data_IF_767295913653
#
_entry.id   IF_767295913653
#
_cell.length_a   1.000
_cell.length_b   1.000
_cell.length_c   1.000
_cell.angle_alpha   90.00
_cell.angle_beta   90.00
_cell.angle_gamma   90.00
#
_symmetry.space_group_name_H-M   'P 1'
#
loop_
_entity.id
_entity.type
_entity.pdbx_description
1 polymer ?
#
# COMPACT_ATOMS: atom_id res chain seq x y z
N UNK A 1 -23.09 -8.31 37.17
CA UNK A 1 -23.83 -6.87 37.54
C UNK A 1 -23.21 -5.83 37.11
N UNK A 2 -23.55 -5.25 35.59
CA UNK A 2 -22.91 -4.13 35.73
C UNK A 2 -23.20 -2.87 36.81
N UNK A 3 -22.99 -2.42 37.57
CA UNK A 3 -23.39 -1.27 38.38
C UNK A 3 -23.32 0.02 37.51
N UNK A 4 -24.34 0.77 36.89
CA UNK A 4 -24.90 2.05 36.12
C UNK A 4 -24.47 2.86 37.03
N UNK A 5 -23.26 3.52 37.42
CA UNK A 5 -22.86 4.86 37.68
C UNK A 5 -23.59 5.56 37.53
N UNK A 6 -24.35 6.22 38.19
CA UNK A 6 -25.41 7.18 38.42
C UNK A 6 -24.32 8.38 39.31
N UNK A 7 -24.14 9.18 38.06
CA UNK A 7 -23.07 9.93 39.04
C UNK A 7 -24.11 11.27 39.30
N UNK A 8 -23.77 11.54 40.62
CA UNK A 8 -24.85 12.85 41.48
C UNK A 8 -23.91 14.29 40.82
N UNK A 9 -25.27 15.24 40.63
CA UNK A 9 -24.84 16.45 39.37
C UNK A 9 -24.28 17.42 40.02
N UNK A 10 -23.69 17.16 41.62
CA UNK A 10 -22.72 18.37 41.70
C UNK A 10 -21.51 18.30 41.46
N UNK A 11 -20.66 16.55 40.58
CA UNK A 11 -19.68 16.07 40.70
C UNK A 11 -18.96 16.53 39.31
N UNK A 12 -19.98 17.45 38.66
CA UNK A 12 -19.83 18.18 37.30
C UNK A 12 -18.21 19.41 37.03
N UNK A 13 -18.36 19.47 38.35
CA UNK A 13 -16.94 21.03 38.57
C UNK A 13 -15.48 20.18 38.83
N UNK A 14 -16.12 18.90 39.39
CA UNK A 14 -14.44 18.63 39.91
C UNK A 14 -13.07 18.12 38.92
N UNK A 15 -12.32 18.79 39.36
CA UNK A 15 -10.95 18.96 39.14
C UNK A 15 -10.02 17.80 39.35
N UNK A 16 -9.58 17.14 38.52
CA UNK A 16 -8.53 15.68 38.92
C UNK A 16 -7.64 16.41 38.54
N UNK A 17 -6.55 15.98 39.31
CA UNK A 17 -4.91 16.06 39.09
C UNK A 17 -4.54 15.11 38.27
N UNK A 18 -3.48 15.47 37.48
CA UNK A 18 -2.33 14.24 37.11
C UNK A 18 -0.97 14.75 36.91
N UNK A 19 -0.05 13.54 36.32
CA UNK A 19 1.39 13.87 36.90
C UNK A 19 2.08 14.72 35.76
N UNK A 20 2.68 15.71 36.42
CA UNK A 20 3.07 16.61 35.89
C UNK A 20 2.19 18.35 36.71
N UNK A 21 1.31 18.07 37.33
CA UNK A 21 1.00 19.09 38.09
C UNK A 21 -0.61 19.89 37.22
N UNK A 22 -0.18 19.07 35.94
CA UNK A 22 -1.99 19.30 35.25
C UNK A 22 -3.07 19.35 36.16
N UNK A 23 -4.03 19.53 36.22
CA UNK A 23 -6.06 19.16 36.46
C UNK A 23 -6.93 19.62 35.06
N UNK A 24 -7.22 17.89 35.53
CA UNK A 24 -8.36 18.31 34.18
C UNK A 24 -10.23 17.96 34.36
N UNK A 25 -11.29 18.90 34.16
CA UNK A 25 -12.06 18.66 34.00
C UNK A 25 -12.99 17.99 33.43
N UNK A 26 -12.67 16.31 34.15
CA UNK A 26 -12.86 15.04 32.84
C UNK A 26 -14.32 15.38 32.22
N UNK A 27 -15.46 15.36 32.98
CA UNK A 27 -16.72 15.06 33.34
C UNK A 27 -17.25 16.14 31.76
N UNK A 28 -16.12 17.19 31.52
CA UNK A 28 -16.36 18.37 30.63
C UNK A 28 -15.73 17.98 29.00
N UNK A 29 -14.80 16.69 29.39
CA UNK A 29 -14.37 16.09 27.69
C UNK A 29 -15.27 15.71 27.10
N UNK A 30 -14.65 15.85 25.60
CA UNK A 30 -15.06 14.83 24.37
C UNK A 30 -14.59 13.41 24.82
N UNK A 31 -15.46 12.12 24.31
CA UNK A 31 -14.83 10.87 23.83
C UNK A 31 -13.17 10.98 23.57
N UNK A 32 -13.19 11.96 22.81
CA UNK A 32 -11.38 11.90 21.78
C UNK A 32 -10.75 12.33 22.90
N UNK A 33 -11.19 13.39 23.77
CA UNK A 33 -9.67 14.07 24.31
C UNK A 33 -9.55 13.22 26.05
N UNK A 34 -10.64 12.32 26.09
CA UNK A 34 -10.43 11.24 27.23
C UNK A 34 -9.46 10.29 26.50
N UNK A 35 -9.69 9.33 25.23
CA UNK A 35 -8.66 9.06 24.55
C UNK A 35 -7.10 9.33 24.75
N UNK A 36 -7.32 10.66 23.94
CA UNK A 36 -5.81 11.35 24.32
C UNK A 36 -5.13 11.75 25.76
N UNK A 37 -6.03 11.80 26.36
CA UNK A 37 -5.79 11.80 27.98
C UNK A 37 -5.09 10.29 28.47
N UNK A 38 -5.64 9.08 28.18
CA UNK A 38 -5.33 8.05 28.56
C UNK A 38 -4.40 7.08 27.65
N UNK A 39 -4.22 7.97 26.45
CA UNK A 39 -2.72 7.57 25.60
C UNK A 39 -1.65 8.18 26.22
N UNK A 40 -1.63 9.51 26.37
CA UNK A 40 -0.81 10.13 27.20
C UNK A 40 -0.12 9.41 28.70
N UNK A 41 -1.36 8.64 29.40
CA UNK A 41 -0.65 7.97 30.39
C UNK A 41 -0.83 6.66 30.70
N UNK A 42 -0.79 6.21 29.38
CA UNK A 42 -0.27 4.57 28.76
C UNK A 42 -1.47 3.72 28.91
N UNK A 43 -2.53 4.15 29.66
CA UNK A 43 -3.86 3.09 29.83
C UNK A 43 -4.38 3.04 29.00
N UNK A 44 -5.41 1.90 29.19
CA UNK A 44 -5.83 1.43 28.00
C UNK A 44 -7.02 1.87 27.49
N UNK A 45 -7.38 1.96 26.03
CA UNK A 45 -8.55 2.75 25.26
C UNK A 45 -9.15 2.33 25.31
N UNK A 46 -9.60 1.41 25.01
CA UNK A 46 -11.09 0.37 25.18
C UNK A 46 -11.80 0.30 26.06
N UNK A 47 -13.14 0.42 25.44
CA UNK A 47 -14.72 0.97 26.53
C UNK A 47 -15.59 2.01 26.01
N UNK A 48 -16.47 2.30 26.55
CA UNK A 48 -17.06 3.44 26.20
C UNK A 48 -17.17 4.54 27.35
N UNK A 49 -17.72 5.89 27.03
CA UNK A 49 -17.49 7.26 27.58
C UNK A 49 -17.30 7.07 29.20
N UNK A 50 -18.18 6.42 30.04
CA UNK A 50 -18.26 6.08 31.04
C UNK A 50 -17.33 5.25 31.70
N UNK A 51 -16.96 4.53 31.12
CA UNK A 51 -16.09 3.50 31.55
C UNK A 51 -14.47 3.95 31.36
N UNK A 52 -14.15 4.48 30.07
CA UNK A 52 -13.22 5.72 29.80
C UNK A 52 -13.01 6.93 31.31
N UNK A 53 -13.90 7.39 31.83
CA UNK A 53 -13.71 8.35 32.72
C UNK A 53 -13.66 7.83 34.10
N UNK A 54 -14.10 6.85 34.02
CA UNK A 54 -13.78 5.88 35.52
C UNK A 54 -12.51 5.24 35.67
N UNK A 55 -11.69 5.09 34.64
CA UNK A 55 -10.48 4.77 34.18
C UNK A 55 -9.69 5.91 34.52
N UNK A 56 -9.74 7.01 34.36
CA UNK A 56 -9.18 8.42 34.32
C UNK A 56 -9.45 9.18 35.64
N UNK A 57 -10.88 8.60 36.44
CA UNK A 57 -10.54 9.07 37.46
C UNK A 57 -10.05 8.31 39.23
N UNK A 58 -10.10 6.80 38.61
CA UNK A 58 -9.53 5.47 39.56
C UNK A 58 -7.72 5.79 39.10
N UNK A 59 -7.15 6.49 37.95
CA UNK A 59 -6.17 7.09 37.85
C UNK A 59 -5.11 8.35 38.34
N UNK A 60 -6.39 9.10 38.46
CA UNK A 60 -5.77 10.33 39.02
C UNK A 60 -6.18 10.32 40.41
N UNK A 61 -7.20 9.32 40.90
CA UNK A 61 -7.24 9.29 42.48
C UNK A 61 -5.73 8.35 43.15
N UNK A 62 -4.85 7.42 42.21
CA UNK A 62 -3.61 7.05 42.74
C UNK A 62 -2.40 7.61 42.84
N UNK A 63 -2.28 8.12 42.76
CA UNK A 63 -0.62 8.97 42.74
C UNK A 63 0.65 8.34 42.87
N UNK A 64 0.31 6.87 43.56
CA UNK A 64 1.07 6.07 43.33
C UNK A 64 1.84 5.27 42.23
N UNK A 65 0.77 4.93 41.61
CA UNK A 65 0.60 4.20 40.30
C UNK A 65 1.05 5.29 39.06
N UNK A 66 1.07 6.39 39.68
CA UNK A 66 1.92 7.82 38.48
C UNK A 66 3.23 7.80 38.63
N UNK A 67 3.78 6.57 38.92
CA UNK A 67 5.54 6.55 38.92
C UNK A 67 5.72 5.15 38.45
N UNK A 68 4.60 4.09 38.30
CA UNK A 68 4.81 2.56 38.08
C UNK A 68 4.54 2.81 36.81
N UNK A 69 3.86 3.87 35.64
CA UNK A 69 3.34 3.99 34.47
C UNK A 69 4.31 4.38 33.42
N UNK A 70 5.12 5.19 34.01
CA UNK A 70 6.36 5.87 33.22
C UNK A 70 7.39 4.99 33.22
N UNK A 71 7.96 3.81 33.97
CA UNK A 71 9.03 2.94 33.60
C UNK A 71 8.50 1.79 32.61
N UNK A 72 8.28 1.83 31.26
CA UNK A 72 9.60 0.81 30.65
C UNK A 72 9.12 -0.13 30.21
N UNK A 73 7.84 -0.92 30.84
CA UNK A 73 7.45 -2.39 31.17
C UNK A 73 6.37 -2.75 30.32
N UNK A 74 6.52 -2.79 29.30
CA UNK A 74 5.23 -3.76 27.80
C UNK A 74 5.84 -4.93 28.49
N UNK A 75 4.55 -6.02 29.28
CA UNK A 75 4.54 -6.72 29.63
C UNK A 75 4.25 -7.30 28.89
N UNK A 76 5.10 -8.70 28.63
CA UNK A 76 4.57 -10.11 27.22
C UNK A 76 3.31 -10.27 27.95
N UNK A 77 2.22 -10.37 27.10
CA UNK A 77 1.10 -11.05 27.09
C UNK A 77 1.18 -12.23 27.55
N UNK A 78 2.01 -13.27 27.97
CA UNK A 78 2.25 -14.74 28.78
C UNK A 78 2.76 -14.63 29.67
N UNK A 79 2.10 -14.23 30.70
CA UNK A 79 2.58 -14.59 32.36
C UNK A 79 2.84 -16.17 32.91
N UNK A 80 3.60 -16.73 33.65
CA UNK A 80 3.26 -17.76 34.10
C UNK A 80 2.12 -18.25 34.37
N UNK A 81 1.28 -19.52 34.03
CA UNK A 81 0.13 -20.25 34.89
C UNK A 81 0.55 -21.05 35.84
N UNK A 82 0.51 -20.39 37.17
CA UNK A 82 0.00 -21.21 38.38
C UNK A 82 -1.12 -22.00 38.28
N UNK A 83 -1.24 -23.29 38.39
CA UNK A 83 -2.58 -23.90 38.30
C UNK A 83 -2.79 -24.26 40.00
N UNK A 84 -3.36 -23.40 40.72
CA UNK A 84 -4.18 -24.30 41.48
C UNK A 84 -5.75 -24.61 41.79
N UNK A 85 -6.23 -25.48 41.86
CA UNK A 85 -7.65 -26.27 42.58
C UNK A 85 -8.52 -26.08 41.34
N UNK A 86 -8.94 -26.98 40.63
CA UNK A 86 -10.39 -28.17 40.51
C UNK A 86 -10.10 -29.44 40.31
N UNK A 87 -11.05 -29.91 41.60
CA UNK A 87 -11.08 -31.16 42.00
C UNK A 87 -11.07 -32.14 40.31
N UNK A 88 -10.82 -33.41 41.04
CA UNK A 88 -11.10 -34.84 40.28
C UNK A 88 -11.87 -35.23 39.29
N UNK A 89 -11.84 -35.53 38.11
CA UNK A 89 -12.34 -36.43 37.52
C UNK A 89 -12.01 -36.80 36.43
N UNK A 90 -11.21 -38.74 36.39
CA UNK A 90 -12.03 -39.47 35.53
C UNK A 90 -10.50 -39.28 34.33
N UNK A 91 -9.61 -40.36 34.43
CA UNK A 91 -8.60 -40.36 33.43
C UNK A 91 -9.46 -40.89 32.10
N UNK A 92 -8.59 -40.32 30.99
CA UNK A 92 -8.07 -41.10 29.80
C UNK A 92 -6.59 -40.01 28.60
N UNK A 93 -6.07 -41.00 28.48
CA UNK A 93 -4.32 -40.50 27.91
C UNK A 93 -4.76 -40.31 26.85
N UNK A 94 -4.61 -39.56 26.01
CA UNK A 94 -4.70 -39.00 24.42
C UNK A 94 -3.08 -38.54 24.12
N UNK A 95 -2.40 -38.88 22.96
CA UNK A 95 -0.78 -38.33 22.72
C UNK A 95 -0.72 -37.32 22.17
N UNK A 96 0.22 -36.90 22.18
CA UNK A 96 1.18 -35.03 21.35
C UNK A 96 0.75 -35.25 20.24
N UNK A 97 0.04 -33.97 19.52
CA UNK A 97 -0.99 -33.54 18.00
C UNK A 97 0.86 -33.38 17.54
N UNK A 98 1.06 -33.81 16.75
CA UNK A 98 1.87 -33.00 15.12
C UNK A 98 1.38 -32.18 14.79
N UNK A 99 2.23 -31.09 14.15
CA UNK A 99 1.82 -29.62 13.46
C UNK A 99 0.19 -30.24 12.35
N UNK A 100 -0.32 -29.54 12.56
CA UNK A 100 -1.28 -29.73 11.52
C UNK A 100 -1.45 -28.57 10.37
N UNK A 101 -1.30 -29.72 9.38
CA UNK A 101 -1.13 -29.05 7.77
C UNK A 101 -2.62 -28.36 7.71
N UNK A 102 -2.71 -27.04 7.72
CA UNK A 102 -4.19 -26.78 6.81
C UNK A 102 -4.68 -27.23 6.02
N UNK A 103 -5.21 -28.54 6.55
CA UNK A 103 -6.47 -28.97 5.47
C UNK A 103 -7.50 -27.81 5.40
N UNK A 104 -7.72 -27.32 3.59
CA UNK A 104 -8.74 -26.59 3.45
C UNK A 104 -9.78 -27.39 3.86
N UNK A 105 -10.48 -26.20 4.24
CA UNK A 105 -12.16 -26.78 4.84
C UNK A 105 -12.63 -27.97 3.99
N UNK A 106 -12.98 -28.94 4.07
CA UNK A 106 -14.08 -29.61 3.64
C UNK A 106 -15.21 -28.93 2.92
N UNK A 107 -15.40 -28.77 1.74
CA UNK A 107 -16.63 -28.82 1.15
C UNK A 107 -18.19 -29.35 1.59
N UNK A 108 -18.29 -28.34 2.33
CA UNK A 108 -20.13 -28.88 3.18
C UNK A 108 -21.05 -29.23 2.23
N UNK A 109 -21.16 -28.74 0.99
CA UNK A 109 -22.21 -29.39 0.00
C UNK A 109 -22.43 -30.47 -0.14
N UNK A 110 -23.87 -30.51 -0.29
CA UNK A 110 -24.50 -31.44 -0.90
C UNK A 110 -23.80 -31.58 -2.26
N UNK A 111 -23.84 -33.15 -2.81
CA UNK A 111 -23.72 -33.47 -4.25
C UNK A 111 -24.79 -32.82 -5.01
N UNK A 112 -25.96 -32.46 -4.90
CA UNK A 112 -26.51 -31.88 -5.57
C UNK A 112 -26.38 -30.32 -5.46
N UNK A 113 -25.86 -29.63 -4.61
CA UNK A 113 -25.44 -28.23 -4.33
C UNK A 113 -24.54 -28.40 -5.13
N UNK A 114 -23.59 -29.09 -5.47
CA UNK A 114 -22.13 -29.12 -6.41
C UNK A 114 -22.91 -29.13 -7.64
N UNK A 115 -23.97 -30.02 -8.02
CA UNK A 115 -24.40 -30.11 -9.49
C UNK A 115 -25.08 -28.98 -9.94
N UNK A 116 -25.87 -28.75 -8.89
CA UNK A 116 -26.53 -26.95 -8.98
C UNK A 116 -25.38 -25.63 -9.36
N UNK A 117 -24.70 -25.79 -8.81
CA UNK A 117 -23.62 -24.84 -9.21
C UNK A 117 -22.65 -24.41 -10.33
N UNK A 118 -22.20 -26.19 -10.86
CA UNK A 118 -21.64 -26.52 -11.75
C UNK A 118 -23.06 -25.97 -13.22
N UNK A 119 -24.30 -26.51 -13.27
CA UNK A 119 -25.10 -26.57 -14.31
C UNK A 119 -25.24 -24.62 -14.26
N UNK A 120 -25.38 -23.95 -13.10
CA UNK A 120 -25.68 -22.60 -12.68
C UNK A 120 -24.19 -21.60 -13.93
N UNK A 121 -22.99 -22.40 -13.65
CA UNK A 121 -21.77 -22.19 -14.78
C UNK A 121 -21.77 -22.27 -15.68
N UNK A 122 -23.03 -23.69 -16.18
CA UNK A 122 -22.80 -23.71 -17.28
C UNK A 122 -23.21 -22.75 -18.42
N UNK A 123 -24.84 -22.85 -17.61
CA UNK A 123 -26.03 -21.77 -17.85
C UNK A 123 -25.41 -20.36 -18.25
N UNK A 124 -24.55 -19.67 -17.16
CA UNK A 124 -24.22 -18.37 -16.81
C UNK A 124 -22.52 -18.18 -18.30
N UNK A 125 -22.12 -19.60 -18.66
CA UNK A 125 -21.25 -19.44 -19.79
C UNK A 125 -21.83 -19.26 -21.31
N UNK A 126 -23.43 -19.88 -21.40
CA UNK A 126 -23.75 -20.00 -22.18
C UNK A 126 -24.22 -18.95 -22.68
N UNK A 127 -24.99 -17.74 -22.06
CA UNK A 127 -25.64 -17.36 -21.80
C UNK A 127 -25.04 -15.58 -22.06
N UNK A 128 -23.45 -15.85 -21.55
CA UNK A 128 -22.64 -14.48 -21.43
C UNK A 128 -21.26 -14.89 -22.12
N UNK A 129 -21.55 -15.25 -23.87
CA UNK A 129 -20.20 -16.05 -24.84
C UNK A 129 -19.08 -14.41 -24.60
N UNK A 130 -19.08 -13.55 -24.48
CA UNK A 130 -18.58 -12.67 -23.61
C UNK A 130 -17.72 -12.38 -22.73
N UNK A 131 -17.97 -13.08 -21.74
CA UNK A 131 -17.52 -13.23 -20.44
C UNK A 131 -17.07 -14.28 -20.38
N UNK A 132 -15.37 -13.79 -20.87
CA UNK A 132 -14.50 -15.12 -21.11
C UNK A 132 -14.64 -16.56 -21.68
N UNK A 133 -14.20 -16.93 -22.56
CA UNK A 133 -13.47 -17.72 -22.87
C UNK A 133 -12.28 -17.90 -21.48
N UNK A 134 -11.82 -19.26 -21.04
CA UNK A 134 -10.95 -19.28 -20.39
C UNK A 134 -10.16 -19.38 -21.33
N UNK A 135 -8.65 -18.90 -21.47
CA UNK A 135 -7.75 -19.15 -22.38
C UNK A 135 -7.87 -20.93 -22.91
N UNK A 136 -7.97 -20.71 -24.02
CA UNK A 136 -8.21 -21.95 -24.60
C UNK A 136 -7.35 -22.57 -24.09
N UNK A 137 -6.46 -24.39 -23.74
CA UNK A 137 -5.26 -24.23 -23.12
C UNK A 137 -4.46 -24.56 -24.42
N UNK A 138 -3.71 -23.48 -24.66
CA UNK A 138 -2.62 -23.71 -26.00
C UNK A 138 -2.66 -24.86 -26.97
N UNK A 139 -3.20 -25.36 -27.10
CA UNK A 139 -2.99 -26.54 -28.52
C UNK A 139 -1.39 -26.62 -28.57
N UNK A 140 -0.95 -27.92 -28.06
CA UNK A 140 0.74 -27.75 -27.95
C UNK A 140 1.28 -27.22 -29.49
N UNK A 141 1.45 -26.30 -29.79
CA UNK A 141 2.47 -25.67 -31.39
C UNK A 141 3.65 -26.71 -30.75
N UNK A 142 3.66 -27.38 -32.23
CA UNK A 142 5.11 -27.86 -31.77
C UNK A 142 6.01 -27.05 -31.02
N UNK A 143 6.09 -27.48 -29.73
CA UNK A 143 7.58 -26.83 -29.35
C UNK A 143 8.61 -27.35 -30.16
N UNK A 144 9.29 -26.35 -30.97
CA UNK A 144 10.77 -26.14 -31.52
C UNK A 144 11.41 -26.30 -30.23
N UNK A 145 11.57 -27.92 -30.17
CA UNK A 145 12.82 -28.26 -28.45
C UNK A 145 13.72 -27.43 -28.94
N UNK A 146 14.13 -26.63 -28.16
CA UNK A 146 15.45 -25.81 -27.98
C UNK A 146 16.16 -26.90 -27.40
N UNK A 147 17.54 -27.31 -28.88
CA UNK A 147 18.32 -28.13 -28.57
C UNK A 147 19.31 -28.31 -27.25
N UNK A 148 18.98 -27.28 -26.82
CA UNK A 148 19.53 -26.89 -25.17
C UNK A 148 19.16 -27.83 -24.28
N UNK A 149 17.89 -27.96 -23.95
CA UNK A 149 17.27 -29.25 -23.22
C UNK A 149 17.82 -30.36 -22.94
N UNK A 150 17.55 -30.67 -24.91
CA UNK A 150 18.58 -32.14 -25.16
C UNK A 150 20.19 -32.33 -24.58
N UNK A 151 20.52 -30.83 -24.87
CA UNK A 151 21.87 -30.92 -24.62
C UNK A 151 22.30 -31.50 -23.39
N UNK A 152 21.28 -30.62 -22.76
CA UNK A 152 21.60 -30.97 -21.03
C UNK A 152 21.34 -32.48 -20.57
N UNK A 153 20.08 -32.35 -20.67
CA UNK A 153 19.46 -33.98 -20.71
C UNK A 153 20.44 -35.29 -21.08
N UNK A 154 21.35 -34.66 -22.32
CA UNK A 154 22.15 -36.01 -22.58
C UNK A 154 23.55 -35.71 -21.84
N UNK A 155 23.73 -34.49 -21.41
CA UNK A 155 24.94 -34.33 -20.34
C UNK A 155 24.36 -34.74 -18.97
N UNK A 156 23.64 -34.90 -18.10
CA UNK A 156 22.91 -35.64 -16.95
C UNK A 156 23.31 -37.11 -17.37
N UNK A 157 22.47 -37.07 -18.56
CA UNK A 157 22.35 -38.80 -18.72
C UNK A 157 23.83 -39.87 -18.77
N UNK A 158 24.87 -38.50 -19.25
CA UNK A 158 26.52 -39.17 -19.60
C UNK A 158 26.69 -39.02 -17.88
N UNK A 159 27.20 -38.13 -17.06
CA UNK A 159 27.51 -38.04 -15.44
C UNK A 159 27.13 -39.11 -15.27
N UNK A 160 25.60 -39.12 -14.97
CA UNK A 160 24.88 -40.71 -14.23
C UNK A 160 25.50 -42.05 -14.68
N UNK A 161 25.35 -42.13 -16.11
CA UNK A 161 26.27 -43.48 -16.72
C UNK A 161 28.12 -43.30 -15.98
N UNK A 162 28.59 -42.36 -16.00
CA UNK A 162 30.25 -42.20 -15.29
C UNK A 162 29.93 -43.01 -13.79
N UNK A 163 29.26 -42.23 -13.08
CA UNK A 163 28.97 -42.55 -11.77
C UNK A 163 28.70 -43.71 -11.89
N UNK A 164 28.14 -44.14 -12.82
CA UNK A 164 27.87 -45.85 -12.22
C UNK A 164 28.98 -46.82 -12.40
N UNK A 165 29.45 -46.37 -13.63
CA UNK A 165 30.88 -46.88 -13.95
C UNK A 165 31.64 -46.78 -12.89
N UNK A 166 32.09 -46.31 -12.16
CA UNK A 166 32.54 -45.24 -11.00
C UNK A 166 32.47 -46.75 -10.13
N UNK A 167 30.94 -46.91 -9.39
CA UNK A 167 30.55 -47.71 -8.23
C UNK A 167 30.66 -49.21 -9.16
N UNK A 168 30.44 -49.64 -9.77
CA UNK A 168 30.47 -50.96 -10.17
C UNK A 168 31.84 -51.59 -10.30
N UNK A 169 33.21 -50.41 -10.62
CA UNK A 169 34.61 -50.56 -10.74
C UNK A 169 35.25 -51.37 -10.06
N UNK A 170 35.03 -51.19 -8.24
CA UNK A 170 35.94 -51.37 -7.05
C UNK A 170 35.47 -52.50 -6.60
N UNK A 171 35.95 -53.85 -6.37
CA UNK A 171 34.92 -54.91 -5.42
C UNK A 171 36.52 -54.67 -4.52
N UNK A 172 37.65 -54.34 -4.76
CA UNK A 172 38.69 -54.10 -3.55
C UNK A 172 38.73 -53.32 -2.53
N UNK A 173 38.19 -53.31 -1.58
CA UNK A 173 38.43 -52.14 -0.96
C UNK A 173 40.09 -52.31 -0.54
N UNK A 174 40.63 -50.18 -0.76
CA UNK A 174 41.81 -50.53 0.11
C UNK A 174 41.21 -49.00 0.28
N UNK A 175 41.19 -48.78 2.20
CA UNK A 175 40.83 -47.57 1.98
C UNK A 175 42.51 -46.70 1.93
N UNK A 176 42.18 -45.64 1.59
CA UNK A 176 43.95 -44.80 1.68
C UNK A 176 43.21 -42.98 1.55
N UNK A 177 43.64 -42.07 2.50
CA UNK A 177 44.20 -41.00 2.34
C UNK A 177 43.69 -39.71 1.85
N UNK A 178 43.22 -39.20 2.98
CA UNK A 178 42.50 -37.54 2.53
C UNK A 178 43.86 -36.51 2.77
N UNK A 179 44.52 -35.88 1.84
CA UNK A 179 44.99 -34.42 2.02
C UNK A 179 44.71 -33.78 2.77
N UNK A 180 45.79 -32.70 3.70
CA UNK A 180 45.13 -32.03 5.08
C UNK A 180 44.47 -30.54 4.68
N UNK A 181 43.85 -29.53 5.59
CA UNK A 181 43.51 -28.30 5.02
C UNK A 181 44.51 -27.31 5.35
N UNK A 182 44.52 -25.97 4.66
CA UNK A 182 45.56 -24.91 4.76
C UNK A 182 45.13 -24.56 6.06
N UNK A 183 45.80 -23.89 6.62
CA UNK A 183 45.27 -22.45 7.89
C UNK A 183 45.62 -21.38 7.24
N UNK A 184 44.76 -20.14 7.84
CA UNK A 184 45.15 -18.90 7.80
C UNK A 184 45.21 -18.42 9.34
N UNK A 185 46.54 -17.52 9.66
CA UNK A 185 46.97 -16.60 11.08
C UNK A 185 46.75 -15.42 10.22
N UNK A 186 46.72 -14.44 11.05
CA UNK A 186 46.50 -13.02 10.85
C UNK A 186 46.16 -12.08 10.34
N UNK A 187 45.44 -10.80 11.06
CA UNK A 187 45.38 -9.81 11.74
C UNK A 187 44.78 -8.67 11.35
N UNK A 188 44.60 -7.95 12.75
CA UNK A 188 43.70 -6.84 12.97
C UNK A 188 44.13 -5.65 13.24
N UNK A 189 43.90 -4.82 12.60
CA UNK A 189 44.24 -3.34 12.68
C UNK A 189 42.90 -2.59 12.81
N UNK A 190 43.96 -2.06 14.20
CA UNK A 190 43.01 -0.49 15.19
C UNK A 190 42.70 0.78 14.48
N UNK A 191 42.20 1.25 14.58
CA UNK A 191 41.66 2.47 13.90
C UNK A 191 42.29 3.35 15.10
N UNK A 192 42.37 4.66 14.89
CA UNK A 192 42.66 5.86 15.63
C UNK A 192 41.27 6.72 15.82
N UNK A 193 41.37 6.90 17.34
CA UNK A 193 40.22 8.11 17.28
C UNK A 193 40.46 9.09 16.61
N UNK A 194 39.70 10.10 16.61
CA UNK A 194 39.56 12.02 16.43
C UNK A 194 38.53 12.61 16.88
N UNK A 195 38.68 13.58 17.23
CA UNK A 195 37.86 14.48 18.19
C UNK A 195 36.98 15.49 17.64
N UNK A 196 35.77 15.65 18.25
CA UNK A 196 35.30 16.86 18.28
C UNK A 196 35.69 18.53 17.49
N UNK A 197 35.00 19.30 16.63
CA UNK A 197 34.84 20.50 16.45
C UNK A 197 32.86 20.76 16.05
N UNK A 198 32.09 21.47 16.50
CA UNK A 198 31.70 22.60 17.12
C UNK A 198 31.43 23.47 15.69
N UNK A 199 30.00 23.90 16.11
CA UNK A 199 28.62 24.97 15.68
C UNK A 199 29.49 26.12 14.91
N UNK A 200 29.04 27.03 14.19
CA UNK A 200 27.70 27.74 14.76
C UNK A 200 26.70 28.06 14.14
N UNK A 201 25.97 28.17 14.47
CA UNK A 201 24.37 29.19 14.14
C UNK A 201 24.17 30.13 13.24
N UNK A 202 23.13 29.53 12.25
CA UNK A 202 22.96 31.08 11.32
C UNK A 202 21.41 31.83 11.95
N UNK A 203 20.73 32.56 11.62
CA UNK A 203 19.99 33.35 12.04
C UNK A 203 18.97 33.71 11.04
N UNK A 204 18.06 33.42 10.64
CA UNK A 204 17.44 33.88 9.23
C UNK A 204 16.77 35.12 9.04
N UNK A 205 17.24 36.06 8.30
CA UNK A 205 16.67 37.40 8.02
C UNK A 205 15.83 37.32 6.92
N UNK A 206 14.76 38.12 7.03
CA UNK A 206 13.47 38.30 6.61
C UNK A 206 13.59 39.59 5.76
N UNK A 207 13.13 39.48 4.79
CA UNK A 207 13.10 40.74 4.01
C UNK A 207 12.23 40.57 2.87
N UNK A 208 11.00 41.56 3.03
CA UNK A 208 9.62 41.79 2.47
C UNK A 208 9.93 42.42 1.20
N UNK A 209 9.30 42.51 -0.19
CA UNK A 209 9.12 43.32 -0.96
C UNK A 209 7.83 44.19 -1.41
N UNK A 210 7.93 45.03 -1.54
CA UNK A 210 6.02 45.69 -1.66
C UNK A 210 5.52 45.55 -2.98
N UNK A 211 4.48 46.10 -3.02
CA UNK A 211 3.11 45.78 -4.12
C UNK A 211 3.83 45.83 -5.47
N UNK A 212 3.24 45.94 -6.33
CA UNK A 212 2.68 46.56 -7.79
C UNK A 212 1.72 46.82 -7.82
N UNK A 213 1.15 47.61 -8.27
CA UNK A 213 -0.18 48.00 -8.96
C UNK A 213 -0.87 47.18 -9.90
N UNK A 214 -2.41 46.33 -10.08
CA UNK A 214 -2.75 45.79 -11.55
C UNK A 214 -3.24 47.40 -12.01
N UNK A 215 -3.23 47.21 -13.54
CA UNK A 215 -3.66 47.90 -14.55
C UNK A 215 -4.12 47.18 -15.90
N UNK A 216 -5.58 46.91 -15.54
CA UNK A 216 -6.59 46.40 -16.76
C UNK A 216 -6.30 47.31 -18.12
N UNK A 217 -6.06 46.73 -19.07
CA UNK A 217 -7.34 47.38 -20.08
C UNK A 217 -8.50 46.63 -20.79
N UNK A 218 -9.13 46.84 -20.91
CA UNK A 218 -10.33 46.51 -21.54
C UNK A 218 -10.02 46.26 -23.76
N UNK A 219 -11.20 44.88 -23.66
CA UNK A 219 -10.68 44.58 -25.20
C UNK A 219 -12.67 44.94 -25.88
N UNK A 220 -12.57 45.70 -26.41
CA UNK A 220 -13.83 45.42 -27.69
C UNK A 220 -13.85 44.39 -29.04
N UNK A 221 -14.44 43.71 -29.12
CA UNK A 221 -15.23 43.02 -30.35
C UNK A 221 -14.61 42.79 -31.66
N UNK A 222 -14.51 42.13 -32.09
CA UNK A 222 -14.94 41.00 -33.23
C UNK A 222 -14.20 41.51 -34.96
N UNK A 223 -14.26 40.50 -35.64
CA UNK A 223 -14.64 40.06 -37.13
C UNK A 223 -13.80 39.09 -37.59
N UNK A 224 -14.32 38.02 -38.13
CA UNK A 224 -14.48 37.37 -39.71
C UNK A 224 -13.22 36.65 -40.30
N UNK A 225 -13.00 35.69 -40.46
CA UNK A 225 -12.85 34.70 -41.73
C UNK A 225 -11.65 35.10 -42.03
N UNK A 226 -11.07 34.25 -43.05
CA UNK A 226 -10.47 32.85 -43.40
C UNK A 226 -8.88 32.48 -44.15
N UNK A 227 -8.60 31.69 -44.49
CA UNK A 227 -7.26 31.46 -44.31
C UNK A 227 -6.42 31.36 -45.72
N UNK A 228 -5.02 30.70 -45.75
CA UNK A 228 -4.83 29.76 -46.62
C UNK A 228 -3.57 28.75 -46.53
N UNK A 229 -3.66 28.07 -46.82
CA UNK A 229 -2.71 26.54 -46.76
C UNK A 229 -1.28 27.05 -46.96
N UNK A 230 -0.38 26.14 -46.45
CA UNK A 230 0.82 26.19 -47.16
C UNK A 230 0.85 24.21 -46.23
N UNK A 231 1.80 23.97 -47.70
CA UNK A 231 2.27 22.71 -47.49
C UNK A 231 3.68 21.97 -46.60
N UNK A 232 3.47 21.13 -46.39
CA UNK A 232 4.54 19.99 -46.47
C UNK A 232 5.85 20.80 -46.34
N UNK A 233 6.96 20.79 -45.38
CA UNK A 233 8.09 20.14 -45.27
C UNK A 233 8.88 19.26 -44.04
N UNK A 234 9.29 18.21 -43.99
CA UNK A 234 10.03 17.36 -43.50
C UNK A 234 11.20 18.09 -43.32
N UNK A 235 11.68 17.85 -41.74
CA UNK A 235 13.41 18.08 -41.57
C UNK A 235 13.36 17.12 -40.64
N UNK A 236 14.21 16.31 -40.52
CA UNK A 236 15.17 15.49 -39.26
C UNK A 236 16.45 16.36 -39.04
N UNK A 237 16.33 16.89 -37.89
CA UNK A 237 18.02 17.35 -37.32
C UNK A 237 18.90 16.64 -36.15
N UNK A 238 19.51 16.02 -37.15
CA UNK A 238 20.66 15.29 -36.24
C UNK A 238 21.87 15.70 -35.66
N UNK A 239 21.42 16.04 -33.98
CA UNK A 239 22.86 16.37 -33.41
C UNK A 239 23.24 15.05 -32.32
N UNK A 240 24.07 14.78 -32.92
CA UNK A 240 25.38 14.48 -32.79
C UNK A 240 25.99 14.61 -31.06
N UNK A 241 26.70 13.94 -29.96
CA UNK A 241 27.63 13.80 -30.10
C UNK A 241 27.85 14.14 -28.48
N UNK A 242 28.00 13.57 -27.22
CA UNK A 242 28.94 13.56 -26.18
C UNK A 242 29.42 12.23 -25.71
N UNK A 243 29.90 11.41 -25.82
CA UNK A 243 30.70 10.05 -25.67
C UNK A 243 31.98 10.98 -24.21
N UNK A 244 31.09 10.48 -23.09
CA UNK A 244 32.07 10.23 -22.15
C UNK A 244 32.32 8.90 -21.65
N UNK A 245 33.30 8.50 -22.17
CA UNK A 245 34.08 7.10 -21.31
C UNK A 245 34.77 7.32 -20.51
N UNK A 246 33.75 6.41 -19.23
CA UNK A 246 34.77 5.97 -17.98
C UNK A 246 34.61 4.47 -17.89
N UNK A 247 35.51 3.96 -18.03
CA UNK A 247 36.01 2.62 -17.93
C UNK A 247 35.47 2.03 -16.00
N UNK A 248 35.15 1.45 -15.33
CA UNK A 248 35.24 1.29 -14.25
C UNK A 248 35.62 -0.20 -14.10
N UNK A 249 37.02 -0.59 -13.53
CA UNK A 249 37.78 -1.71 -13.31
C UNK A 249 37.07 -3.09 -12.48
N UNK A 250 36.69 -4.61 -13.02
CA UNK A 250 36.34 -4.98 -12.35
C UNK A 250 36.67 -5.96 -10.67
N UNK A 251 36.33 -5.63 -9.95
CA UNK A 251 36.16 -6.20 -8.90
C UNK A 251 35.62 -7.43 -8.84
N UNK A 252 36.22 -8.59 -8.13
CA UNK A 252 35.31 -10.20 -8.10
C UNK A 252 34.91 -10.00 -6.69
N UNK A 253 33.78 -9.53 -6.75
CA UNK A 253 33.05 -9.54 -5.39
C UNK A 253 32.19 -11.04 -5.02
N UNK A 254 32.34 -11.66 -4.37
CA UNK A 254 31.96 -13.30 -4.18
C UNK A 254 30.21 -12.68 -4.34
N UNK A 255 29.18 -14.03 -5.03
CA UNK A 255 27.93 -13.93 -5.24
C UNK A 255 27.64 -14.73 -4.00
N UNK A 256 27.02 -14.00 -2.63
CA UNK A 256 25.85 -14.69 -2.58
C UNK A 256 24.68 -14.19 -2.62
N UNK A 257 24.33 -15.12 -3.60
CA UNK A 257 22.62 -15.49 -4.29
C UNK A 257 21.67 -14.82 -2.77
N UNK A 258 21.28 -13.92 -2.62
CA UNK A 258 20.23 -13.65 -2.24
C UNK A 258 18.78 -13.66 -3.05
N UNK A 259 17.66 -14.91 -2.36
CA UNK A 259 17.05 -15.27 -3.79
C UNK A 259 15.78 -13.98 -3.83
N UNK A 260 15.88 -12.47 -3.23
CA UNK A 260 14.61 -11.54 -3.47
C UNK A 260 14.66 -10.98 -4.40
N UNK A 261 15.60 -10.85 -4.65
CA UNK A 261 15.68 -9.64 -6.61
C UNK A 261 15.89 -10.00 -7.52
N UNK A 262 14.49 -11.13 -7.57
CA UNK A 262 13.90 -11.54 -8.64
C UNK A 262 12.82 -10.99 -9.40
N UNK A 263 11.68 -10.46 -8.18
CA UNK A 263 10.51 -10.00 -8.65
C UNK A 263 10.79 -9.24 -10.14
N UNK A 264 10.23 -9.83 -11.50
CA UNK A 264 10.50 -8.83 -12.29
C UNK A 264 8.76 -8.69 -12.25
N UNK A 265 8.35 -7.08 -12.53
CA UNK A 265 6.76 -7.06 -13.03
C UNK A 265 7.04 -6.70 -14.39
N UNK A 266 5.96 -6.82 -15.39
CA UNK A 266 5.20 -6.58 -16.70
C UNK A 266 4.38 -5.29 -16.46
N UNK A 267 4.19 -4.05 -17.05
CA UNK A 267 3.20 -3.16 -17.11
C UNK A 267 2.92 -3.12 -18.59
N UNK A 268 1.95 -2.92 -19.04
CA UNK A 268 0.94 -2.52 -19.84
C UNK A 268 0.79 -0.59 -20.01
N UNK A 269 1.46 -0.15 -20.76
CA UNK A 269 1.55 1.38 -21.00
C UNK A 269 0.10 1.29 -22.14
N UNK A 270 -0.52 2.47 -22.05
CA UNK A 270 -1.87 3.14 -23.00
C UNK A 270 -0.82 3.01 -24.16
N UNK A 271 0.02 3.46 -24.70
CA UNK A 271 0.52 3.03 -25.82
C UNK A 271 1.08 1.94 -26.49
N UNK A 272 0.30 0.77 -25.49
CA UNK A 272 0.73 -0.53 -25.70
C UNK A 272 2.43 -1.46 -25.47
N UNK A 273 3.17 -0.21 -25.21
CA UNK A 273 4.30 -0.94 -24.61
C UNK A 273 3.98 -1.84 -23.85
N UNK A 274 4.83 -2.79 -23.77
CA UNK A 274 4.66 -4.09 -22.40
C UNK A 274 6.44 -3.01 -21.87
N UNK A 275 6.19 -2.54 -20.74
CA UNK A 275 6.99 -2.41 -19.77
C UNK A 275 7.61 -3.07 -18.71
N UNK A 276 8.75 -4.44 -19.00
CA UNK A 276 9.17 -5.22 -18.37
C UNK A 276 10.30 -4.43 -17.12
N UNK A 277 10.31 -4.20 -15.89
CA UNK A 277 10.87 -3.80 -14.68
C UNK A 277 11.29 -4.51 -13.56
N UNK A 278 12.16 -4.83 -12.52
CA UNK A 278 12.36 -5.37 -11.07
C UNK A 278 12.07 -3.95 -10.35
N UNK A 279 11.67 -4.32 -9.15
CA UNK A 279 11.79 -3.39 -7.90
C UNK A 279 12.84 -2.15 -7.82
N UNK A 280 14.18 -2.63 -8.08
CA UNK A 280 14.86 -1.86 -8.17
C UNK A 280 15.23 -1.08 -9.27
N UNK A 281 14.30 -1.13 -10.18
CA UNK A 281 13.96 0.25 -11.40
C UNK A 281 13.28 1.09 -11.26
N UNK A 282 12.63 0.90 -9.84
CA UNK A 282 11.18 1.93 -9.30
C UNK A 282 11.99 2.61 -8.47
N UNK A 283 11.83 4.07 -8.63
CA UNK A 283 12.54 5.31 -7.94
C UNK A 283 11.64 5.27 -6.72
N UNK A 284 12.14 6.04 -5.67
CA UNK A 284 11.10 6.44 -4.37
C UNK A 284 10.29 7.11 -5.26
N UNK A 285 9.13 7.31 -4.67
CA UNK A 285 8.02 8.08 -5.26
C UNK A 285 8.32 9.68 -4.57
N UNK A 286 8.43 10.61 -5.60
CA UNK A 286 8.11 11.91 -5.58
C UNK A 286 7.40 12.35 -4.42
N UNK A 287 7.29 13.62 -3.90
CA UNK A 287 6.39 13.98 -3.11
C UNK A 287 5.30 15.02 -3.87
N UNK A 288 4.05 14.33 -4.27
CA UNK A 288 3.67 15.11 -5.74
C UNK A 288 2.04 15.57 -4.16
N UNK A 289 1.72 17.16 -5.66
CA UNK A 289 0.25 17.49 -4.76
C UNK A 289 -0.16 18.15 -6.05
N UNK A 290 -1.59 17.57 -5.99
CA UNK A 290 -2.37 18.25 -7.26
C UNK A 290 -3.49 18.89 -6.24
N UNK A 291 -3.63 19.44 -5.36
CA UNK A 291 -4.69 20.22 -4.50
C UNK A 291 -4.67 21.87 -5.44
N UNK A 292 -3.78 22.10 -6.25
CA UNK A 292 -3.91 23.44 -6.60
C UNK A 292 -3.98 23.35 -8.40
N UNK A 293 -3.76 22.38 -8.76
CA UNK A 293 -3.60 21.99 -9.93
C UNK A 293 -4.35 20.94 -10.84
N UNK A 294 -5.40 20.17 -10.24
CA UNK A 294 -6.30 19.90 -11.10
C UNK A 294 -6.29 19.32 -12.37
N UNK A 295 -6.12 20.35 -13.82
CA UNK A 295 -5.76 20.39 -14.97
C UNK A 295 -4.39 19.40 -14.97
N UNK A 296 -3.16 19.49 -14.32
CA UNK A 296 -2.25 18.94 -14.48
C UNK A 296 -2.65 17.24 -13.68
N UNK A 297 -3.43 17.21 -12.56
CA UNK A 297 -3.46 15.62 -12.56
C UNK A 297 -4.04 15.18 -13.71
N UNK A 298 -5.40 15.82 -14.31
CA UNK A 298 -5.68 14.95 -15.25
C UNK A 298 -4.80 14.71 -16.31
N UNK A 299 -3.61 15.38 -16.95
CA UNK A 299 -2.99 15.28 -17.44
C UNK A 299 -1.86 14.04 -17.28
N UNK A 300 -1.79 13.69 -16.21
CA UNK A 300 -0.94 12.92 -15.73
C UNK A 300 -1.83 11.43 -15.32
N UNK A 301 -2.71 11.28 -15.17
CA UNK A 301 -3.68 10.44 -14.49
C UNK A 301 -3.67 8.92 -14.99
N UNK A 302 -3.93 9.41 -16.23
CA UNK A 302 -4.07 8.09 -17.56
C UNK A 302 -3.37 8.35 -18.87
N UNK A 303 -2.33 7.30 -18.91
CA UNK A 303 -2.03 7.09 -20.64
C UNK A 303 -2.28 6.87 -21.64
N UNK A 304 -3.60 6.25 -21.35
CA UNK A 304 -4.45 5.99 -22.53
C UNK A 304 -4.85 7.02 -23.35
N UNK A 305 -5.13 8.39 -22.55
CA UNK A 305 -5.54 9.26 -23.13
C UNK A 305 -4.69 10.32 -23.94
N UNK A 306 -5.15 11.63 -25.43
CA UNK A 306 -4.55 12.00 -26.07
C UNK A 306 -4.07 12.97 -24.74
N UNK A 307 -4.75 13.82 -23.94
CA UNK A 307 -4.30 15.11 -23.21
C UNK A 307 -2.94 14.07 -22.23
N UNK A 308 -2.56 13.09 -21.93
CA UNK A 308 -1.25 12.53 -21.60
C UNK A 308 -0.08 13.37 -21.37
N UNK A 309 0.05 13.61 -20.48
CA UNK A 309 1.58 14.07 -21.00
C UNK A 309 2.77 13.45 -20.03
N UNK A 310 3.74 12.78 -20.74
CA UNK A 310 4.20 12.31 -20.16
C UNK A 310 5.85 13.10 -19.71
N UNK A 311 5.88 14.52 -19.96
CA UNK A 311 7.24 15.11 -19.31
C UNK A 311 6.61 15.93 -17.89
N UNK A 312 5.49 15.82 -17.39
CA UNK A 312 4.89 16.52 -16.49
C UNK A 312 4.45 15.37 -15.23
N UNK A 313 4.87 13.93 -15.81
CA UNK A 313 4.95 12.37 -14.98
C UNK A 313 5.94 12.22 -14.24
N UNK A 314 6.28 12.56 -12.80
CA UNK A 314 7.42 12.28 -11.86
C UNK A 314 7.91 10.77 -11.95
N UNK A 315 7.32 10.05 -12.35
CA UNK A 315 7.89 8.68 -12.04
C UNK A 315 7.86 8.17 -13.61
N UNK A 316 9.22 8.05 -13.65
CA UNK A 316 9.97 7.33 -14.56
C UNK A 316 10.49 5.87 -14.19
N UNK A 317 10.54 4.75 -15.47
CA UNK A 317 10.96 4.12 -15.38
C UNK A 317 11.79 3.41 -16.23
N UNK A 318 13.06 2.70 -16.66
CA UNK A 318 13.38 2.66 -17.73
C UNK A 318 13.13 4.03 -18.81
N UNK A 319 13.16 5.54 -18.47
CA UNK A 319 13.07 6.33 -19.37
C UNK A 319 11.46 6.53 -19.74
N UNK A 320 10.25 5.26 -19.51
CA UNK A 320 9.05 5.60 -19.90
C UNK A 320 8.17 6.47 -18.78
N UNK A 321 7.72 7.29 -18.80
CA UNK A 321 6.57 8.04 -18.04
C UNK A 321 5.29 7.01 -17.66
N UNK A 322 5.14 6.77 -16.12
CA UNK A 322 4.29 6.37 -14.93
C UNK A 322 3.01 7.23 -14.88
N UNK A 323 1.79 6.75 -15.41
CA UNK A 323 0.94 7.71 -15.56
C UNK A 323 0.33 6.73 -13.61
N UNK A 324 -0.30 8.32 -13.19
CA UNK A 324 -0.79 7.70 -12.07
C UNK A 324 -1.53 6.73 -11.74
N UNK A 325 -2.49 6.34 -12.16
CA UNK A 325 -3.11 5.28 -12.29
C UNK A 325 -2.52 3.38 -12.29
N UNK A 326 -1.09 3.83 -12.84
CA UNK A 326 -0.30 2.41 -12.58
C UNK A 326 0.46 2.36 -11.29
N UNK A 327 0.47 3.20 -10.48
CA UNK A 327 0.85 3.36 -9.78
C UNK A 327 1.45 2.78 -8.41
N UNK A 328 -0.56 1.69 -7.83
CA UNK A 328 -0.28 0.71 -7.48
C UNK A 328 0.24 -0.29 -7.59
N UNK A 329 0.36 -0.90 -9.13
CA UNK A 329 0.49 -1.96 -9.32
C UNK A 329 2.03 -1.90 -9.54
N UNK A 330 2.38 -0.78 -9.99
CA UNK A 330 4.07 -0.05 -9.46
C UNK A 330 5.09 -0.91 -8.44
N UNK A 331 4.06 -0.01 -7.44
CA UNK A 331 4.61 0.03 -6.07
C UNK A 331 4.14 -1.06 -5.33
N UNK A 332 3.07 -2.25 -5.80
CA UNK A 332 2.85 -3.63 -4.84
C UNK A 332 3.87 -4.23 -4.89
N UNK A 333 3.79 -4.74 -3.72
CA UNK A 333 4.78 -5.73 -3.13
C UNK A 333 6.26 -5.59 -3.16
N UNK A 334 6.61 -4.06 -3.11
CA UNK A 334 8.45 -3.93 -2.61
C UNK A 334 8.36 -3.83 -1.39
N UNK A 335 8.89 -5.17 -0.47
CA UNK A 335 9.59 -4.99 0.65
C UNK A 335 10.53 -3.99 0.91
N UNK A 336 11.01 -3.14 0.04
CA UNK A 336 11.74 -2.51 0.59
C UNK A 336 11.19 -1.19 1.00
N UNK A 337 11.98 -0.80 2.19
CA UNK A 337 11.27 0.30 3.31
C UNK A 337 11.39 1.25 2.57
N UNK A 338 11.59 1.86 1.15
CA UNK A 338 11.54 3.19 0.43
C UNK A 338 10.13 3.33 0.28
N UNK A 339 9.20 2.10 0.09
CA UNK A 339 7.50 2.03 -0.10
C UNK A 339 7.24 2.72 1.64
N UNK A 340 7.72 2.12 2.87
CA UNK A 340 7.47 2.52 4.22
C UNK A 340 7.76 3.87 4.24
N UNK A 341 8.66 4.20 4.28
CA UNK A 341 9.16 5.88 4.16
C UNK A 341 8.05 6.87 3.44
N UNK A 342 7.44 6.66 2.16
CA UNK A 342 7.02 7.41 1.53
C UNK A 342 5.33 7.19 1.26
N UNK A 343 5.39 5.90 1.64
CA UNK A 343 3.87 5.66 2.40
C UNK A 343 3.95 6.71 3.58
N UNK A 344 4.42 7.02 4.62
CA UNK A 344 4.26 7.92 5.67
C UNK A 344 3.93 9.31 5.42
N UNK A 345 4.46 9.63 4.02
CA UNK A 345 4.60 10.83 3.48
C UNK A 345 3.41 11.02 2.60
N UNK A 346 2.99 10.14 1.91
CA UNK A 346 1.69 10.16 0.87
C UNK A 346 0.49 10.25 2.46
N UNK A 347 0.68 9.38 3.46
CA UNK A 347 -0.59 8.99 4.17
C UNK A 347 -0.48 10.72 4.99
N UNK A 348 0.43 11.18 5.24
CA UNK A 348 0.33 12.70 5.51
C UNK A 348 -0.26 13.94 4.54
N UNK A 349 -0.67 13.30 3.29
CA UNK A 349 -1.65 14.54 2.85
C UNK A 349 -3.10 13.98 3.43
N UNK A 350 -3.02 14.36 4.89
CA UNK A 350 -4.08 13.95 6.08
C UNK A 350 -5.26 14.18 5.63
N UNK A 351 -6.07 13.46 5.45
CA UNK A 351 -6.94 13.12 6.02
C UNK A 351 -7.33 12.13 7.06
N UNK A 352 -6.47 11.96 8.68
CA UNK A 352 -6.74 11.77 9.45
C UNK A 352 -7.80 10.38 9.79
N UNK A 353 -7.66 9.11 10.44
CA UNK A 353 -5.97 8.47 10.97
C UNK A 353 -5.89 7.54 9.87
N UNK A 354 -4.30 6.79 9.86
CA UNK A 354 -4.00 6.10 9.39
C UNK A 354 -4.33 4.59 9.25
N UNK A 355 -5.16 3.77 7.94
CA UNK A 355 -5.63 2.79 7.73
C UNK A 355 -4.86 2.33 6.22
N UNK A 356 -4.59 1.01 6.05
CA UNK A 356 -4.07 0.40 4.78
C UNK A 356 -5.70 0.88 3.81
N UNK A 357 -6.52 0.70 4.41
CA UNK A 357 -7.95 1.04 3.89
C UNK A 357 -8.36 2.94 3.15
N UNK A 358 -7.50 3.53 4.71
CA UNK A 358 -7.08 4.84 4.04
C UNK A 358 -6.69 5.85 2.57
N UNK A 359 -5.64 4.74 2.47
CA UNK A 359 -4.53 4.53 0.81
C UNK A 359 -5.50 4.39 -0.48
N UNK A 360 -6.68 3.49 0.23
CA UNK A 360 -7.44 2.80 -0.81
C UNK A 360 -8.43 4.03 -1.36
N UNK A 361 -8.68 4.54 0.27
CA UNK A 361 -9.61 6.14 -0.27
C UNK A 361 -9.23 7.07 -0.99
N UNK A 362 -7.81 7.40 -0.51
CA UNK A 362 -7.20 8.62 -0.93
C UNK A 362 -6.79 8.72 -2.93
N UNK A 363 -6.53 6.84 -3.25
CA UNK A 363 -6.02 6.77 -4.92
C UNK A 363 -7.44 6.81 -5.40
N UNK A 364 -8.29 6.30 -4.50
CA UNK A 364 -9.77 6.76 -5.34
C UNK A 364 -10.71 7.89 -5.74
N UNK A 365 -10.13 8.42 -4.91
CA UNK A 365 -10.36 10.26 -4.43
C UNK A 365 -10.22 10.95 -5.55
N UNK A 366 -8.48 10.31 -5.90
CA UNK A 366 -7.76 11.15 -7.18
C UNK A 366 -8.36 10.84 -8.81
N UNK A 367 -8.63 8.70 -8.42
CA UNK A 367 -9.32 8.53 -9.39
C UNK A 367 -10.99 9.04 -10.23
N UNK A 368 -11.80 8.95 -9.02
CA UNK A 368 -12.95 10.00 -9.08
C UNK A 368 -12.60 11.47 -9.75
N UNK A 369 -11.71 12.39 -9.27
CA UNK A 369 -11.47 13.53 -9.56
C UNK A 369 -11.29 13.75 -10.98
N UNK A 370 -10.31 12.83 -11.35
CA UNK A 370 -9.69 13.04 -12.73
C UNK A 370 -10.71 12.32 -14.09
N UNK A 371 -11.38 10.87 -13.43
CA UNK A 371 -12.68 10.56 -14.11
C UNK A 371 -13.78 11.23 -14.43
N UNK A 372 -14.07 12.29 -13.54
CA UNK A 372 -15.24 13.41 -13.63
C UNK A 372 -14.44 14.14 -14.42
N UNK A 373 -13.37 14.75 -14.28
CA UNK A 373 -12.25 16.21 -15.20
C UNK A 373 -12.58 15.32 -16.71
N UNK A 374 -12.18 14.10 -16.91
CA UNK A 374 -12.09 13.85 -17.93
C UNK A 374 -13.54 13.32 -18.78
N UNK A 375 -14.50 13.66 -18.19
CA UNK A 375 -15.73 12.77 -18.53
C UNK A 375 -16.73 14.62 -19.15
N UNK A 376 -16.29 15.40 -18.35
CA UNK A 376 -16.69 17.38 -18.84
C UNK A 376 -15.38 17.60 -19.68
N UNK A 377 -15.90 18.69 -20.09
CA UNK A 377 -14.83 19.92 -20.29
C UNK A 377 -14.40 20.59 -19.19
N UNK A 378 -13.62 21.45 -19.50
CA UNK A 378 -13.02 22.36 -18.37
C UNK A 378 -13.79 23.21 -17.60
N UNK A 379 -14.40 23.89 -18.76
CA UNK A 379 -15.41 24.71 -18.51
C UNK A 379 -16.67 23.90 -17.56
N UNK A 380 -17.05 22.81 -17.92
CA UNK A 380 -18.47 22.70 -17.43
C UNK A 380 -17.82 21.41 -16.23
N UNK A 381 -16.80 21.18 -15.86
CA UNK A 381 -15.90 20.81 -14.64
C UNK A 381 -16.41 21.57 -13.61
N UNK A 382 -15.75 22.97 -13.80
CA UNK A 382 -15.41 24.24 -13.47
C UNK A 382 -16.80 24.79 -12.94
N UNK A 383 -17.77 24.42 -13.65
CA UNK A 383 -19.31 24.90 -13.25
C UNK A 383 -20.18 24.12 -12.08
N UNK A 384 -20.18 22.59 -12.46
CA UNK A 384 -20.53 21.78 -11.55
C UNK A 384 -19.77 21.82 -10.44
N UNK A 385 -18.70 21.99 -9.96
CA UNK A 385 -17.16 22.52 -8.69
C UNK A 385 -17.58 24.12 -8.37
N UNK A 386 -18.16 24.88 -8.62
CA UNK A 386 -18.56 25.88 -7.60
C UNK A 386 -19.06 25.99 -6.06
N UNK A 387 -18.49 26.84 -5.18
CA UNK A 387 -19.08 27.09 -4.12
C UNK A 387 -20.17 27.86 -4.13
N UNK A 388 -21.13 27.88 -3.65
CA UNK A 388 -22.46 29.07 -3.47
C UNK A 388 -22.12 30.56 -3.61
N UNK A 389 -20.50 31.11 -3.33
CA UNK A 389 -19.83 32.07 -3.54
C UNK A 389 -19.40 32.03 -5.26
N UNK A 390 -19.78 31.15 -5.94
CA UNK A 390 -19.47 31.13 -7.47
C UNK A 390 -18.10 31.19 -7.62
N UNK A 391 -16.94 30.54 -6.80
CA UNK A 391 -15.36 30.39 -6.31
C UNK A 391 -15.09 29.03 -6.55
N UNK A 392 -14.29 28.48 -7.76
CA UNK A 392 -13.92 27.13 -7.96
C UNK A 392 -13.49 26.31 -6.29
N UNK A 393 -14.66 24.93 -6.38
CA UNK A 393 -13.78 24.13 -4.66
C UNK A 393 -12.61 24.12 -4.97
N UNK A 394 -12.02 23.63 -3.70
CA UNK A 394 -11.02 22.82 -3.56
C UNK A 394 -11.17 21.72 -3.89
N UNK A 395 -9.64 20.58 -4.48
CA UNK A 395 -9.97 19.45 -4.48
C UNK A 395 -10.08 18.73 -3.20
N UNK A 396 -10.37 18.94 -2.14
CA UNK A 396 -10.51 18.45 -1.02
C UNK A 396 -12.66 18.78 -0.56
N UNK A 397 -12.92 19.85 -1.12
CA UNK A 397 -14.25 20.14 -1.41
C UNK A 397 -15.01 19.40 -2.33
N UNK A 398 -14.39 18.92 -3.27
CA UNK A 398 -14.50 18.26 -4.51
C UNK A 398 -14.70 16.71 -4.41
N UNK A 399 -13.65 16.45 -3.72
CA UNK A 399 -13.41 14.90 -3.41
C UNK A 399 -14.51 14.43 -1.90
N UNK A 400 -15.11 15.53 -1.24
CA UNK A 400 -16.23 14.97 -0.73
C UNK A 400 -17.74 14.91 -1.15
N UNK A 401 -17.76 16.15 -2.37
CA UNK A 401 -18.82 16.00 -2.52
C UNK A 401 -19.03 15.19 -4.08
N UNK A 402 -18.22 14.52 -4.40
CA UNK A 402 -18.13 12.81 -5.59
C UNK A 402 -18.26 11.52 -4.14
N UNK A 403 -17.93 11.89 -3.29
CA UNK A 403 -17.77 11.13 -2.16
C UNK A 403 -19.32 10.66 -1.95
N UNK A 404 -19.81 12.20 -1.68
CA UNK A 404 -21.31 11.64 -0.77
C UNK A 404 -22.70 11.28 -2.33
N UNK A 405 -21.95 12.13 -3.51
CA UNK A 405 -23.10 11.32 -4.67
C UNK A 405 -22.75 10.30 -4.87
N UNK A 406 -21.59 9.76 -4.90
CA UNK A 406 -21.61 8.09 -4.78
C UNK A 406 -21.92 6.93 -3.84
N UNK A 407 -21.53 7.71 -2.41
CA UNK A 407 -22.52 7.06 -1.66
C UNK A 407 -24.35 7.11 -1.35
N UNK A 408 -24.88 8.18 -2.21
CA UNK A 408 -26.04 8.15 -2.23
C UNK A 408 -26.35 7.36 -3.48
N UNK A 409 -25.79 7.18 -4.42
CA UNK A 409 -26.05 6.21 -5.58
C UNK A 409 -25.77 4.78 -5.01
N UNK A 410 -24.78 4.94 -4.18
CA UNK A 410 -24.76 2.96 -3.92
C UNK A 410 -25.95 2.73 -2.65
N UNK A 411 -26.54 3.77 -2.23
CA UNK A 411 -27.56 3.69 -1.59
C UNK A 411 -28.95 3.24 -2.37
N UNK A 412 -29.27 3.99 -3.04
CA UNK A 412 -29.78 4.12 -4.56
C UNK A 412 -30.20 2.56 -4.93
N UNK A 413 -29.02 2.29 -5.32
CA UNK A 413 -29.08 1.19 -5.81
C UNK A 413 -28.94 -0.20 -5.22
N UNK A 414 -28.52 -0.05 -3.78
CA UNK A 414 -28.96 -1.14 -2.45
C UNK A 414 -30.50 -0.54 -2.11
N UNK A 415 -30.87 0.00 -1.84
CA UNK A 415 -32.54 0.04 -2.42
C UNK A 415 -33.57 -0.41 -3.25
N UNK A 416 -32.57 -0.05 -4.60
CA UNK A 416 -33.62 -1.01 -5.63
C UNK A 416 -33.11 -2.30 -5.35
N UNK A 417 -31.61 -2.85 -4.84
CA UNK A 417 -31.89 -4.30 -5.24
C UNK A 417 -32.60 -4.93 -3.91
N UNK A 418 -32.74 -4.13 -3.13
CA UNK A 418 -33.73 -4.48 -1.98
C UNK A 418 -35.46 -4.57 -2.03
N UNK A 419 -35.49 -3.68 -2.82
CA UNK A 419 -37.39 -3.78 -3.72
C UNK A 419 -37.10 -4.65 -4.10
N UNK A 420 -36.17 -4.90 -5.21
CA UNK A 420 -36.54 -5.77 -6.40
C UNK A 420 -36.30 -7.46 -5.39
N UNK A 421 -35.63 -7.43 -4.63
CA UNK A 421 -35.53 -9.08 -3.80
C UNK A 421 -36.16 -9.05 -2.86
N UNK A 422 -36.68 -8.19 -2.31
CA UNK A 422 -37.96 -8.60 -1.01
C UNK A 422 -37.17 -9.19 -0.11
N UNK A 423 -37.60 -10.08 0.49
CA UNK A 423 -37.24 -11.26 1.74
C UNK A 423 -36.08 -11.62 1.93
N UNK A 424 -35.71 -11.84 0.09
CA UNK A 424 -34.22 -12.77 0.19
C UNK A 424 -33.52 -12.05 -0.06
N UNK A 425 -33.39 -10.33 -0.13
CA UNK A 425 -31.99 -9.30 0.22
C UNK A 425 -31.45 -9.87 1.28
N UNK A 426 -31.91 -9.90 2.10
CA UNK A 426 -31.12 -9.90 3.77
C UNK A 426 -30.80 -12.06 3.56
N UNK A 427 -30.89 -12.81 2.99
CA UNK A 427 -30.73 -14.09 2.98
C UNK A 427 -28.86 -14.11 2.21
N UNK A 428 -29.82 -12.84 0.90
CA UNK A 428 -28.12 -13.04 -0.26
C UNK A 428 -27.19 -12.64 0.47
N UNK A 429 -27.58 -11.06 1.03
CA UNK A 429 -26.43 -9.95 1.62
C UNK A 429 -25.83 -10.21 2.99
N UNK A 430 -25.86 -11.20 4.11
CA UNK A 430 -25.92 -11.42 5.36
C UNK A 430 -24.05 -11.55 4.98
N UNK A 431 -23.96 -12.44 4.28
CA UNK A 431 -22.39 -12.82 4.52
C UNK A 431 -21.92 -11.64 4.49
N UNK A 432 -21.76 -10.48 4.17
CA UNK A 432 -20.96 -9.22 3.84
C UNK A 432 -20.91 -8.46 4.59
N UNK A 433 -22.19 -8.33 5.47
CA UNK A 433 -22.28 -7.47 6.88
C UNK A 433 -21.72 -7.98 7.93
N UNK A 434 -21.05 -8.96 7.83
CA UNK A 434 -20.33 -9.68 9.43
C UNK A 434 -18.44 -9.37 8.65
#
# INVERSE_FOLDING_TARGET
MATVLTIPADMKEEEFPFPGGDTFKLHKMSLNELKDLLWVHKQPLSGNKPTLLQRLVNFSGNPAAWNETVAGCQRPHKGPRDFTNKAQTGEEKKPKKKSQVIQRSKDIRTEQQKNEVIAWAAQFVANNPDIQTPRQPKEPNAIKVKPELDSRLANIEGQLQVLLSTVKGNPNGNVMSMPPPPTPLLELPTFPAYTKTSLPSFIPNIIFPPPLPLSLPALPFAISSPPPAFDLMVNESITKSMKMTTKPIPKPTKAATDPINKLTKVLVLGNGTRLEFHCLDVPDPLLLSFVKDIPKLGRVWEDTRPEFSPSECSLKIKGHAIALKHWPITYSYSHDQCWKGTKKTWDNWKIYPPSPISMLYFLRSFQWVAECYHQSTLENFWEEFRDDNGHKMTFMAISKTLQKLQTEADQCLVQQQREWLGSEFSQQFQYFIA
#
